data_IF_852021874394
#
_entry.id   IF_852021874394
#
_cell.length_a   1.000
_cell.length_b   1.000
_cell.length_c   1.000
_cell.angle_alpha   90.00
_cell.angle_beta   90.00
_cell.angle_gamma   90.00
#
_symmetry.space_group_name_H-M   'P 1'
#
loop_
_entity.id
_entity.type
_entity.pdbx_description
1 polymer ?
#
# COMPACT_ATOMS: atom_id res chain seq x y z
N UNK A 1 2.20 0.04 25.95
CA UNK A 1 2.71 0.91 24.97
C UNK A 1 2.38 0.01 23.48
N UNK A 2 1.27 0.78 23.07
CA UNK A 2 0.80 0.23 21.62
C UNK A 2 1.68 0.80 20.57
N UNK A 3 2.61 -0.19 19.66
CA UNK A 3 3.52 0.70 18.59
C UNK A 3 1.94 0.86 17.76
N UNK A 4 2.25 1.75 17.11
CA UNK A 4 1.36 2.31 15.94
C UNK A 4 1.84 1.60 14.52
N UNK A 5 1.65 1.05 14.28
CA UNK A 5 1.63 -0.16 12.75
C UNK A 5 1.69 1.52 11.78
N UNK A 6 2.78 1.60 11.34
CA UNK A 6 2.44 2.44 9.68
C UNK A 6 1.67 1.57 9.06
N UNK A 7 0.99 2.36 8.17
CA UNK A 7 -0.13 1.60 6.98
C UNK A 7 0.22 3.03 5.83
N UNK A 8 0.77 1.93 5.08
CA UNK A 8 1.28 2.84 3.40
C UNK A 8 0.16 2.36 2.44
N UNK A 9 -0.63 2.86 1.78
CA UNK A 9 -1.31 2.63 0.63
C UNK A 9 -0.50 3.11 -0.58
N UNK A 10 -0.12 1.73 -1.93
CA UNK A 10 0.33 1.77 -2.73
C UNK A 10 -0.63 1.87 -4.17
N UNK A 11 -0.67 3.14 -4.35
CA UNK A 11 -1.95 2.87 -5.54
C UNK A 11 -0.54 3.44 -6.98
N UNK A 12 -0.67 2.49 -8.01
CA UNK A 12 -0.09 2.36 -8.91
C UNK A 12 -0.82 1.64 -10.01
N UNK A 13 -1.19 2.35 -11.21
CA UNK A 13 -1.68 1.44 -12.46
C UNK A 13 -0.43 0.11 -12.79
N UNK A 14 0.34 -0.23 -12.77
CA UNK A 14 1.21 -1.07 -13.00
C UNK A 14 1.24 -1.68 -12.29
N UNK A 15 0.78 -2.95 -12.10
CA UNK A 15 1.08 -4.24 -11.15
C UNK A 15 2.26 -4.51 -10.97
N UNK A 16 3.34 -4.64 -12.45
CA UNK A 16 4.88 -4.52 -11.40
C UNK A 16 5.67 -4.11 -10.62
N UNK A 17 5.14 -2.97 -10.75
CA UNK A 17 5.88 -1.35 -9.72
C UNK A 17 5.05 -1.66 -8.70
N UNK A 18 3.38 -2.04 -8.90
CA UNK A 18 2.63 -2.30 -6.92
C UNK A 18 3.85 -3.63 -6.37
N UNK A 19 3.57 -4.44 -6.97
CA UNK A 19 4.60 -5.92 -6.67
C UNK A 19 5.73 -5.73 -6.48
N UNK A 20 6.36 -4.84 -6.89
CA UNK A 20 8.09 -4.67 -6.29
C UNK A 20 8.12 -3.43 -5.16
N UNK A 21 7.29 -2.27 -5.32
CA UNK A 21 7.08 -2.05 -3.48
C UNK A 21 6.35 -2.81 -3.24
N UNK A 22 5.39 -3.05 -3.07
CA UNK A 22 5.07 -4.33 -1.92
C UNK A 22 5.63 -5.01 -0.98
N UNK A 23 6.58 -5.69 -2.14
CA UNK A 23 7.93 -6.38 -1.57
C UNK A 23 8.90 -5.66 -1.07
N UNK A 24 9.29 -4.67 -1.34
CA UNK A 24 10.22 -3.62 -0.54
C UNK A 24 9.54 -2.94 0.58
N UNK A 25 8.55 -2.55 0.47
CA UNK A 25 8.08 -1.93 1.96
C UNK A 25 7.87 -3.03 2.85
N UNK A 26 6.91 -4.17 2.59
CA UNK A 26 6.91 -5.65 3.33
C UNK A 26 8.39 -5.72 4.14
N UNK A 27 9.28 -6.08 3.09
CA UNK A 27 10.37 -6.54 3.73
C UNK A 27 11.17 -4.99 5.05
N UNK A 28 10.80 -4.27 4.71
CA UNK A 28 11.26 -3.39 5.46
C UNK A 28 10.18 -3.18 7.03
N UNK A 29 9.02 -4.41 7.45
CA UNK A 29 8.38 -4.75 8.22
C UNK A 29 7.17 -3.57 8.25
N UNK A 30 7.02 -2.70 6.52
CA UNK A 30 6.09 -1.63 6.78
C UNK A 30 3.98 -2.40 6.63
N UNK A 31 3.64 -2.26 7.05
CA UNK A 31 1.92 -2.72 6.80
C UNK A 31 1.57 -2.18 5.55
N UNK A 32 1.48 -2.56 4.35
CA UNK A 32 1.46 -2.44 2.96
C UNK A 32 -0.45 -3.12 2.28
N UNK A 33 -1.45 -2.41 2.00
CA UNK A 33 -2.28 -2.10 1.44
C UNK A 33 -2.00 -1.87 -0.16
N UNK A 34 -2.47 -1.90 -0.92
CA UNK A 34 -2.53 -2.40 -2.82
C UNK A 34 -3.87 -1.89 -3.43
N UNK A 35 -3.60 -0.52 -3.81
CA UNK A 35 -5.05 -0.28 -5.15
C UNK A 35 -4.69 -0.28 -6.13
N UNK A 36 -5.50 -0.75 -7.26
CA UNK A 36 -4.85 -0.26 -8.42
C UNK A 36 -5.81 0.91 -9.02
N UNK A 37 -6.94 1.38 -8.32
CA UNK A 37 -7.39 2.56 -9.00
C UNK A 37 -8.20 3.43 -7.64
N UNK A 38 -8.76 4.67 -8.25
CA UNK A 38 -9.44 5.22 -7.25
C UNK A 38 -10.55 5.25 -7.48
N UNK A 39 -11.45 4.78 -5.88
CA UNK A 39 -12.76 5.00 -6.32
C UNK A 39 -13.62 6.34 -5.84
N UNK A 40 -14.14 7.66 -5.85
CA UNK A 40 -14.95 7.99 -5.54
C UNK A 40 -16.30 7.68 -5.00
N UNK A 41 -16.28 8.09 -3.17
CA UNK A 41 -17.47 8.00 -2.59
C UNK A 41 -18.43 9.12 -3.50
N UNK A 42 -19.41 8.82 -3.50
CA UNK A 42 -20.71 9.38 -3.41
C UNK A 42 -20.93 10.09 -2.71
N UNK A 43 -21.07 11.23 -1.86
CA UNK A 43 -21.58 11.67 -0.75
C UNK A 43 -23.20 11.74 -0.78
#
# INVERSE_FOLDING_TARGET
>A
MTLVAVRILVVDDDRAVRESLRRSLSFNGYSVALAATVSRRST
#
